data_IF_733640937503
#
_entry.id   IF_733640937503
#
_cell.length_a   1.000
_cell.length_b   1.000
_cell.length_c   1.000
_cell.angle_alpha   90.00
_cell.angle_beta   90.00
_cell.angle_gamma   90.00
#
_symmetry.space_group_name_H-M   'P 1'
#
loop_
_entity.id
_entity.type
_entity.pdbx_description
1 polymer ?
#
# COMPACT_ATOMS: atom_id res chain seq x y z
N UNK A 1 15.61 24.09 15.55
CA UNK A 1 15.73 23.40 14.12
C UNK A 1 16.98 23.22 13.18
N UNK A 2 18.08 22.70 13.96
CA UNK A 2 19.18 22.65 12.91
C UNK A 2 18.98 22.24 11.61
N UNK A 3 19.90 22.54 10.48
CA UNK A 3 20.15 22.44 9.10
C UNK A 3 20.59 20.70 9.10
N UNK A 4 21.23 20.09 10.04
CA UNK A 4 21.25 18.70 10.60
C UNK A 4 20.50 18.06 10.97
N UNK A 5 19.70 18.71 11.28
CA UNK A 5 18.28 17.72 12.24
C UNK A 5 17.28 17.85 10.82
N UNK A 6 17.60 18.54 10.05
CA UNK A 6 15.88 18.74 8.32
C UNK A 6 17.19 17.93 8.10
N UNK A 7 18.44 17.29 6.98
CA UNK A 7 19.24 16.51 6.80
C UNK A 7 18.35 15.01 7.46
N UNK A 8 18.70 14.54 8.42
CA UNK A 8 18.36 13.87 9.13
C UNK A 8 16.90 12.82 9.13
N UNK A 9 16.17 14.11 9.04
CA UNK A 9 14.62 14.16 8.73
C UNK A 9 14.20 13.62 7.17
N UNK A 10 15.35 14.02 6.55
CA UNK A 10 14.35 13.69 5.05
C UNK A 10 15.39 12.57 4.83
N UNK A 11 16.90 12.31 4.90
CA UNK A 11 17.07 10.69 5.20
C UNK A 11 15.69 9.68 5.36
N UNK A 12 15.55 9.93 6.58
CA UNK A 12 14.59 8.80 7.68
C UNK A 12 13.17 9.11 6.46
N UNK A 13 12.84 9.90 5.96
CA UNK A 13 11.49 10.00 4.86
C UNK A 13 11.74 9.22 3.80
N UNK A 14 12.71 9.45 3.20
CA UNK A 14 13.42 8.55 2.38
C UNK A 14 13.57 7.03 2.47
N UNK A 15 14.43 6.66 3.47
CA UNK A 15 14.34 5.24 3.65
C UNK A 15 12.81 4.65 4.14
N UNK A 16 12.33 5.67 4.64
CA UNK A 16 10.60 4.85 5.02
C UNK A 16 10.47 4.98 3.69
N UNK A 17 9.96 5.66 2.77
CA UNK A 17 9.48 5.51 1.40
C UNK A 17 10.08 4.72 0.86
N UNK A 18 11.25 4.11 0.57
CA UNK A 18 12.09 2.82 0.00
C UNK A 18 11.35 2.00 0.80
N UNK A 19 11.28 1.59 1.68
CA UNK A 19 10.70 0.53 2.89
C UNK A 19 9.16 -0.06 2.57
N UNK A 20 8.44 1.40 2.53
CA UNK A 20 7.05 1.27 1.94
C UNK A 20 6.73 0.84 0.61
N UNK A 21 7.82 1.14 -0.22
CA UNK A 21 7.40 0.87 -1.76
C UNK A 21 7.93 -0.55 -2.01
N UNK A 22 9.09 -1.48 -1.03
CA UNK A 22 9.40 -2.87 -1.30
C UNK A 22 8.34 -3.43 -0.77
N UNK A 23 7.63 -2.85 0.56
CA UNK A 23 6.13 -3.37 1.05
C UNK A 23 5.12 -3.43 -0.25
N UNK A 24 4.92 -2.35 -0.66
CA UNK A 24 4.11 -1.97 -1.82
C UNK A 24 3.87 -3.32 -3.01
N UNK A 25 5.15 -3.11 -3.20
CA UNK A 25 5.30 -4.11 -4.49
C UNK A 25 5.26 -5.64 -4.09
N UNK A 26 5.95 -5.88 -3.02
CA UNK A 26 5.63 -7.36 -2.62
C UNK A 26 3.68 -7.94 -2.13
N UNK A 27 3.45 -6.82 -1.36
CA UNK A 27 1.98 -6.92 -1.27
C UNK A 27 1.00 -7.20 -2.80
N UNK A 28 1.32 -6.22 -3.77
CA UNK A 28 0.81 -6.33 -5.51
C UNK A 28 1.08 -7.69 -5.60
N UNK A 29 2.55 -8.30 -5.59
CA UNK A 29 2.34 -9.56 -5.79
C UNK A 29 1.57 -10.55 -5.51
N UNK A 30 1.63 -10.77 -4.33
CA UNK A 30 0.36 -11.44 -3.25
C UNK A 30 -1.15 -10.97 -3.56
N UNK A 31 -1.83 -10.02 -3.91
CA UNK A 31 -2.83 -9.22 -4.53
C UNK A 31 -2.78 -9.91 -5.78
N UNK A 32 -2.26 -10.22 -6.81
CA UNK A 32 -2.36 -10.80 -7.83
C UNK A 32 -2.17 -12.51 -8.12
N UNK A 33 -1.77 -13.15 -6.93
CA UNK A 33 -1.90 -14.33 -6.52
C UNK A 33 -3.08 -14.87 -6.07
N UNK A 34 -3.64 -14.04 -5.37
CA UNK A 34 -4.61 -14.06 -4.51
C UNK A 34 -6.44 -13.97 -6.05
N UNK A 35 -6.36 -12.80 -6.30
CA UNK A 35 -7.16 -12.59 -7.72
C UNK A 35 -6.80 -14.04 -8.54
N UNK A 36 -5.46 -14.45 -9.28
CA UNK A 36 -5.56 -15.42 -10.07
C UNK A 36 -6.45 -16.86 -9.34
N UNK A 37 -5.98 -17.57 -7.87
CA UNK A 37 -6.22 -18.70 -7.56
C UNK A 37 -7.90 -18.14 -6.97
N UNK A 38 -8.27 -17.10 -6.72
CA UNK A 38 -9.93 -16.65 -6.83
C UNK A 38 -10.93 -17.02 -8.06
N UNK A 39 -10.30 -16.78 -9.47
CA UNK A 39 -11.08 -16.44 -10.55
C UNK A 39 -10.66 -18.28 -10.56
N UNK A 40 -10.00 -18.87 -10.64
CA UNK A 40 -10.29 -20.10 -10.46
C UNK A 40 -11.31 -20.90 -9.74
N UNK A 41 -10.97 -20.72 -8.60
CA UNK A 41 -12.06 -20.86 -7.60
C UNK A 41 -13.40 -20.80 -8.26
N UNK A 42 -13.75 -19.63 -8.59
CA UNK A 42 -14.73 -19.36 -8.83
C UNK A 42 -15.42 -19.85 -10.67
N UNK A 43 -14.47 -20.92 -11.20
CA UNK A 43 -14.45 -21.32 -12.72
C UNK A 43 -14.30 -20.63 -14.08
N UNK A 44 -13.59 -19.54 -13.62
CA UNK A 44 -13.29 -18.42 -14.72
C UNK A 44 -12.08 -18.83 -14.78
N UNK A 45 -11.60 -18.81 -16.44
CA UNK A 45 -10.39 -18.53 -17.02
C UNK A 45 -9.66 -17.24 -17.73
N UNK A 46 -9.82 -16.39 -16.67
CA UNK A 46 -9.32 -14.76 -17.14
C UNK A 46 -8.06 -14.93 -17.33
N UNK A 47 -7.89 -14.12 -18.63
CA UNK A 47 -6.57 -13.37 -19.36
C UNK A 47 -5.39 -12.61 -18.28
N UNK A 48 -4.93 -12.87 -18.44
CA UNK A 48 -3.55 -12.42 -17.06
C UNK A 48 -3.79 -11.02 -16.73
N UNK A 49 -3.99 -10.04 -17.90
CA UNK A 49 -4.67 -8.51 -18.25
C UNK A 49 -5.41 -8.42 -16.82
N UNK A 50 -6.60 -9.32 -17.26
CA UNK A 50 -7.75 -8.71 -15.80
C UNK A 50 -7.59 -8.99 -14.51
N UNK A 51 -6.27 -9.92 -14.12
CA UNK A 51 -6.19 -10.49 -12.70
C UNK A 51 -5.43 -9.45 -12.50
N UNK A 52 -4.68 -8.75 -13.41
CA UNK A 52 -3.46 -7.34 -12.59
C UNK A 52 -4.55 -6.11 -12.49
N UNK A 53 -5.21 -5.95 -13.67
CA UNK A 53 -6.21 -5.17 -13.80
C UNK A 53 -7.07 -4.65 -12.37
N UNK A 54 -7.64 -6.19 -11.32
CA UNK A 54 -8.16 -6.03 -10.66
C UNK A 54 -7.52 -6.44 -9.23
N UNK A 55 -6.32 -7.17 -9.27
CA UNK A 55 -5.51 -6.62 -8.42
C UNK A 55 -4.97 -5.41 -8.38
N UNK A 56 -4.52 -4.48 -9.22
CA UNK A 56 -4.62 -2.79 -8.63
C UNK A 56 -5.42 -2.45 -8.39
N UNK A 57 -7.06 -2.69 -8.79
CA UNK A 57 -8.15 -2.17 -8.35
C UNK A 57 -8.12 -1.95 -6.26
N UNK A 58 -7.96 -3.48 -6.48
CA UNK A 58 -7.92 -3.81 -4.95
C UNK A 58 -6.28 -3.08 -4.25
N UNK A 59 -5.71 -3.33 -4.70
CA UNK A 59 -4.70 -2.84 -3.85
C UNK A 59 -4.46 -1.60 -3.98
N UNK A 60 -5.52 -0.44 -4.38
CA UNK A 60 -5.71 1.27 -4.82
C UNK A 60 -6.55 1.13 -3.55
N UNK A 61 -7.72 0.06 -3.75
CA UNK A 61 -8.78 -0.18 -2.19
C UNK A 61 -8.09 0.16 -1.14
N UNK A 62 -7.22 -0.77 -0.66
CA UNK A 62 -6.31 -1.35 0.50
C UNK A 62 -5.27 -0.27 0.92
N UNK A 63 -5.27 0.61 -0.13
CA UNK A 63 -3.95 1.75 0.16
C UNK A 63 -5.17 3.12 0.83
N UNK A 64 -6.37 3.50 0.02
CA UNK A 64 -7.05 4.11 0.71
C UNK A 64 -7.59 3.55 1.71
N UNK A 65 -8.05 2.54 1.91
CA UNK A 65 -8.10 1.91 3.69
C UNK A 65 -7.46 2.16 4.49
N UNK A 66 -6.57 1.67 4.30
CA UNK A 66 -5.36 2.06 4.89
C UNK A 66 -5.16 3.49 5.59
N UNK A 67 -5.25 4.43 4.93
CA UNK A 67 -4.78 5.86 5.01
C UNK A 67 -6.29 6.24 6.10
N UNK A 68 -6.85 5.76 6.43
CA UNK A 68 -8.15 6.11 7.11
C UNK A 68 -8.01 6.35 8.59
N UNK A 69 -7.46 5.39 9.21
CA UNK A 69 -7.63 5.03 10.25
C UNK A 69 -6.03 6.21 10.90
N UNK A 70 -5.09 5.97 9.78
CA UNK A 70 -3.97 7.47 10.57
C UNK A 70 -4.58 8.66 10.36
N UNK A 71 -5.25 8.82 9.44
CA UNK A 71 -6.17 10.46 9.61
C UNK A 71 -7.31 10.31 11.03
N UNK A 72 -7.79 9.01 11.68
CA UNK A 72 -8.32 9.32 12.77
C UNK A 72 -7.22 9.26 14.24
N UNK A 73 -6.06 8.71 14.01
CA UNK A 73 -5.15 8.48 15.14
C UNK A 73 -4.42 10.61 14.88
N UNK A 74 -4.68 10.99 13.92
CA UNK A 74 -3.89 12.66 13.74
C UNK A 74 -5.03 13.40 14.44
N UNK A 75 -6.51 13.31 14.44
CA UNK A 75 -7.51 13.89 14.62
C UNK A 75 -7.59 13.72 16.56
N UNK A 76 -7.21 12.29 17.32
CA UNK A 76 -7.07 11.85 18.58
C UNK A 76 -5.99 12.86 19.37
N UNK A 77 -4.99 13.56 18.79
CA UNK A 77 -4.03 14.23 19.51
C UNK A 77 -4.01 15.88 19.41
N UNK A 78 -5.55 16.44 18.50
CA UNK A 78 -5.41 17.63 18.53
C UNK A 78 -6.22 17.90 19.86
N UNK A 79 -6.67 16.96 20.98
CA UNK A 79 -7.73 16.99 21.99
C UNK A 79 -6.75 17.24 23.00
N UNK A 80 -5.67 16.60 23.51
CA UNK A 80 -5.01 16.81 24.48
C UNK A 80 -3.41 17.27 24.76
#
# INVERSE_FOLDING_TARGET
MGFLESFGTLASCIIAALIMLAFAILSFFVTVFIVQVGAGLAGYAPSGDFVVLSAALLATGTIVAGATPMTSLSDSSEWY
#
